data_IF_958955007971
#
_entry.id   IF_958955007971
#
_cell.length_a   1.000
_cell.length_b   1.000
_cell.length_c   1.000
_cell.angle_alpha   90.00
_cell.angle_beta   90.00
_cell.angle_gamma   90.00
#
_symmetry.space_group_name_H-M   'P 1'
#
loop_
_entity.id
_entity.type
_entity.pdbx_description
1 polymer ?
#
# COMPACT_ATOMS: atom_id res chain seq x y z
N UNK A 1 17.25 16.01 20.18
CA UNK A 1 17.42 14.98 20.55
C UNK A 1 16.06 14.07 20.88
N UNK A 2 15.80 12.73 20.02
CA UNK A 2 14.26 12.22 20.24
C UNK A 2 13.78 12.16 19.04
N UNK A 3 14.41 11.10 17.83
CA UNK A 3 13.80 10.93 16.76
C UNK A 3 13.59 9.31 16.52
N UNK A 4 13.10 8.49 17.57
CA UNK A 4 13.40 6.92 17.17
C UNK A 4 12.29 6.53 16.32
N UNK A 5 13.07 5.66 15.48
CA UNK A 5 12.35 4.68 14.39
C UNK A 5 11.32 5.67 13.11
N UNK A 6 12.24 6.54 12.63
CA UNK A 6 11.69 7.22 10.99
C UNK A 6 12.43 5.98 10.12
N UNK A 7 11.89 4.56 10.24
CA UNK A 7 12.49 3.89 8.95
C UNK A 7 11.62 4.58 7.64
N UNK A 8 12.48 5.63 7.01
CA UNK A 8 12.37 6.54 6.70
C UNK A 8 10.80 6.86 5.34
N UNK A 9 9.85 7.47 6.17
CA UNK A 9 8.25 7.65 5.90
C UNK A 9 8.88 8.43 4.69
N UNK A 10 9.65 8.61 4.35
CA UNK A 10 9.83 9.24 2.81
C UNK A 10 10.39 8.30 0.97
N UNK A 11 9.97 7.01 2.07
CA UNK A 11 9.66 5.99 1.18
C UNK A 11 8.99 5.35 0.85
N UNK A 12 7.63 5.92 1.21
CA UNK A 12 6.27 6.37 0.67
C UNK A 12 6.20 7.43 0.03
N UNK A 13 7.04 7.84 -0.33
CA UNK A 13 6.73 9.40 -1.29
C UNK A 13 7.37 8.62 -2.40
N UNK A 14 6.75 9.06 -3.60
CA UNK A 14 7.19 8.87 -5.28
C UNK A 14 8.53 9.94 -5.34
N UNK A 15 9.23 9.46 -6.35
CA UNK A 15 10.19 10.49 -6.89
C UNK A 15 10.19 11.49 -7.41
N UNK A 16 9.94 12.65 -7.15
CA UNK A 16 10.22 13.91 -7.85
C UNK A 16 8.91 14.47 -7.09
N UNK A 17 8.52 13.89 -5.54
CA UNK A 17 7.38 14.43 -5.06
C UNK A 17 8.28 15.26 -3.97
N UNK A 18 7.90 16.73 -3.68
CA UNK A 18 7.82 17.42 -2.38
C UNK A 18 7.87 16.99 -1.40
N UNK A 19 8.84 16.22 -0.49
CA UNK A 19 8.36 15.95 1.08
C UNK A 19 8.51 17.20 1.90
N UNK A 20 6.75 16.89 2.44
CA UNK A 20 6.65 18.93 3.57
C UNK A 20 6.11 16.81 4.56
N UNK A 21 6.94 18.06 5.93
CA UNK A 21 5.74 17.34 7.18
C UNK A 21 4.10 17.37 6.83
N UNK A 22 3.54 17.90 6.44
CA UNK A 22 2.18 17.65 6.42
C UNK A 22 1.96 16.12 5.57
N UNK A 23 2.85 16.09 4.59
CA UNK A 23 2.76 14.84 3.56
C UNK A 23 3.15 13.63 4.35
N UNK A 24 4.15 13.73 5.55
CA UNK A 24 4.66 12.95 6.16
C UNK A 24 3.27 12.53 7.52
N UNK A 25 3.05 13.64 8.09
CA UNK A 25 1.84 13.51 8.91
C UNK A 25 0.62 12.99 8.26
N UNK A 26 0.36 13.28 7.38
CA UNK A 26 -0.76 12.35 6.36
C UNK A 26 -0.19 10.74 5.99
N UNK A 27 1.03 10.81 5.56
CA UNK A 27 0.76 9.69 5.80
C UNK A 27 1.13 8.07 7.22
N UNK A 28 2.05 8.80 7.92
CA UNK A 28 1.66 8.82 9.28
C UNK A 28 0.19 8.06 9.84
N UNK A 29 -0.80 8.92 9.55
CA UNK A 29 -1.98 9.00 10.01
C UNK A 29 -2.64 8.02 9.46
N UNK A 30 -2.11 7.77 8.39
CA UNK A 30 -2.93 6.53 7.49
C UNK A 30 -2.34 4.74 7.63
N UNK A 31 -0.56 4.86 8.05
CA UNK A 31 -0.01 3.92 8.48
C UNK A 31 -1.16 3.44 9.73
N UNK A 32 -1.15 4.02 11.01
CA UNK A 32 -2.08 4.43 12.04
C UNK A 32 -3.41 3.54 12.17
N UNK A 33 -3.85 3.62 10.95
CA UNK A 33 -5.41 2.98 10.50
C UNK A 33 -5.08 1.58 11.16
N UNK A 34 -3.85 0.95 9.94
CA UNK A 34 -3.30 -0.40 9.81
C UNK A 34 -2.83 -0.56 10.95
N UNK A 35 -2.49 -0.16 11.91
CA UNK A 35 -1.76 -0.68 12.84
C UNK A 35 -2.83 -0.62 13.92
N UNK A 36 -4.02 -0.06 14.08
CA UNK A 36 -4.86 0.22 15.18
C UNK A 36 -5.81 -1.47 14.65
N UNK A 37 -5.83 -1.51 13.02
CA UNK A 37 -6.78 -2.34 12.80
C UNK A 37 -6.20 -4.29 13.29
N UNK A 38 -4.86 -4.05 13.20
CA UNK A 38 -3.53 -4.83 13.58
C UNK A 38 -2.99 -5.54 12.22
N UNK A 39 -2.82 -4.64 11.35
CA UNK A 39 -2.00 -5.03 10.71
C UNK A 39 -0.41 -5.35 11.12
N UNK A 40 0.55 -6.36 10.49
CA UNK A 40 1.90 -6.29 11.17
C UNK A 40 2.72 -5.63 10.36
N UNK A 41 2.36 -6.22 8.77
CA UNK A 41 3.54 -5.92 7.83
C UNK A 41 2.43 -4.61 6.59
N UNK A 42 3.07 -3.74 6.74
CA UNK A 42 1.87 -2.97 5.13
C UNK A 42 3.26 -2.01 5.28
N UNK A 43 2.26 -0.90 4.04
CA UNK A 43 3.23 0.29 3.44
C UNK A 43 1.82 0.99 2.94
N UNK A 44 1.81 2.13 3.56
CA UNK A 44 0.75 2.84 2.72
C UNK A 44 1.73 4.01 2.19
N UNK A 45 1.73 3.65 0.58
CA UNK A 45 2.60 5.23 -0.59
C UNK A 45 0.80 5.97 -1.05
N UNK A 46 1.93 6.87 -1.18
CA UNK A 46 1.40 8.20 -1.53
C UNK A 46 1.37 8.19 -2.82
N UNK A 47 0.48 8.56 -3.38
CA UNK A 47 0.08 9.05 -4.81
C UNK A 47 -0.85 10.03 -4.76
N UNK A 48 -0.48 11.44 -5.06
CA UNK A 48 -1.30 12.33 -4.86
C UNK A 48 -2.88 12.35 -4.06
N UNK A 49 -3.74 12.29 -4.80
CA UNK A 49 -5.16 11.71 -3.68
C UNK A 49 -5.07 10.50 -3.32
N UNK A 50 -4.25 9.54 -3.57
CA UNK A 50 -4.99 7.97 -3.60
C UNK A 50 -3.61 7.70 -2.38
N UNK A 51 -3.70 7.12 -1.58
CA UNK A 51 -3.39 6.17 -0.94
C UNK A 51 -3.44 4.81 -0.87
N UNK A 52 -2.16 4.42 -1.36
CA UNK A 52 -1.81 2.86 -2.23
C UNK A 52 -1.40 2.01 -1.16
N UNK A 53 -2.12 0.87 -0.93
CA UNK A 53 -1.66 0.07 0.49
C UNK A 53 -0.99 -1.00 0.06
N UNK A 54 0.03 -1.14 0.48
CA UNK A 54 0.68 -2.37 -0.01
C UNK A 54 0.91 -3.44 1.40
N UNK A 55 0.17 -4.45 1.18
CA UNK A 55 -0.06 -5.60 2.22
C UNK A 55 0.01 -6.92 2.10
N UNK A 56 1.29 -7.88 2.74
CA UNK A 56 1.24 -9.33 2.58
C UNK A 56 0.18 -10.01 1.95
N UNK A 57 -0.10 -10.88 1.36
CA UNK A 57 -0.99 -11.55 -0.08
C UNK A 57 -2.16 -12.44 1.43
N UNK A 58 -1.26 -12.71 2.19
CA UNK A 58 -1.98 -13.28 3.09
C UNK A 58 -2.87 -12.45 4.43
N UNK A 59 -2.65 -11.42 3.96
CA UNK A 59 -3.72 -10.35 4.95
C UNK A 59 -4.94 -9.75 4.12
N UNK A 60 -4.64 -9.84 3.09
CA UNK A 60 -5.75 -9.39 2.13
C UNK A 60 -7.41 -9.53 2.49
N UNK A 61 -7.41 -10.96 2.94
CA UNK A 61 -8.84 -11.28 3.39
C UNK A 61 -9.44 -10.63 4.31
N UNK A 62 -8.61 -10.26 5.65
CA UNK A 62 -8.50 -9.43 6.31
C UNK A 62 -8.88 -7.87 6.42
N UNK A 63 -7.83 -7.68 5.22
CA UNK A 63 -8.14 -6.31 4.52
C UNK A 63 -9.67 -5.85 3.86
N UNK A 64 -9.94 -6.80 3.12
CA UNK A 64 -11.76 -6.95 2.84
C UNK A 64 -12.35 -7.18 3.35
N UNK A 65 -12.62 -7.53 4.35
CA UNK A 65 -13.52 -7.71 5.89
C UNK A 65 -13.34 -6.16 6.44
N UNK A 66 -12.51 -5.82 6.30
CA UNK A 66 -11.98 -4.42 7.16
C UNK A 66 -12.35 -3.28 6.41
N UNK A 67 -12.70 -3.59 5.29
CA UNK A 67 -12.39 -2.61 3.96
C UNK A 67 -13.36 -1.23 4.08
N UNK A 68 -14.57 -1.19 4.93
CA UNK A 68 -14.96 0.18 5.51
C UNK A 68 -14.31 0.96 6.61
N UNK A 69 -13.59 0.12 7.74
CA UNK A 69 -13.01 0.74 8.28
C UNK A 69 -11.86 1.74 8.04
N UNK A 70 -10.81 0.82 7.06
CA UNK A 70 -9.68 1.00 6.24
C UNK A 70 -10.15 2.66 5.46
N UNK A 71 -11.07 2.18 4.72
CA UNK A 71 -11.45 3.40 3.60
C UNK A 71 -11.90 4.41 4.71
N UNK A 72 -12.68 5.05 5.52
CA UNK A 72 -12.92 5.94 6.84
C UNK A 72 -11.65 6.26 7.29
N UNK A 73 -10.98 5.47 7.57
CA UNK A 73 -9.98 6.09 8.53
C UNK A 73 -8.59 6.83 7.77
N UNK A 74 -8.54 6.32 6.49
CA UNK A 74 -7.42 6.47 5.88
C UNK A 74 -8.27 7.73 4.80
N UNK A 75 -9.57 8.01 4.42
CA UNK A 75 -10.15 9.43 4.40
C UNK A 75 -10.06 10.37 5.22
N UNK A 76 -10.02 10.18 6.59
CA UNK A 76 -9.74 10.87 7.34
C UNK A 76 -8.57 11.64 8.23
N UNK A 77 -7.89 10.45 7.35
CA UNK A 77 -6.01 10.83 7.17
C UNK A 77 -6.00 12.18 6.01
N UNK A 78 -7.08 12.39 5.28
CA UNK A 78 -6.72 13.75 4.39
C UNK A 78 -6.58 12.91 2.65
N UNK A 79 -6.60 11.30 2.09
CA UNK A 79 -6.91 10.73 0.99
C UNK A 79 -8.32 10.84 0.46
N UNK A 80 -7.89 11.21 -1.02
CA UNK A 80 -9.95 10.79 -1.94
C UNK A 80 -9.90 9.35 -1.95
N UNK A 81 -8.97 8.55 -2.11
CA UNK A 81 -9.23 7.42 -2.80
C UNK A 81 -7.97 6.32 -1.71
N UNK A 82 -8.52 4.98 -1.80
CA UNK A 82 -7.85 4.45 -1.27
C UNK A 82 -8.12 2.95 -1.97
N UNK A 83 -6.75 2.85 -2.66
CA UNK A 83 -6.73 1.42 -3.20
C UNK A 83 -5.41 0.25 -3.00
N UNK A 84 -5.64 -0.79 -2.66
CA UNK A 84 -4.68 -2.12 -1.97
C UNK A 84 -4.14 -2.70 -3.53
N UNK A 85 -2.66 -2.69 -3.32
CA UNK A 85 -1.72 -3.18 -4.37
C UNK A 85 -1.88 -4.79 -4.45
N UNK A 86 -2.58 -5.24 -5.63
CA UNK A 86 -2.48 -6.45 -6.01
C UNK A 86 -1.25 -7.18 -5.66
N UNK A 87 0.01 -6.57 -6.22
CA UNK A 87 1.12 -7.12 -6.10
C UNK A 87 1.65 -7.61 -4.81
N UNK A 88 0.81 -6.84 -3.36
CA UNK A 88 1.20 -7.12 -2.50
C UNK A 88 2.13 -6.20 -2.03
N UNK A 89 3.13 -6.39 -0.44
CA UNK A 89 4.13 -6.38 0.36
C UNK A 89 5.49 -7.09 -0.60
N UNK A 90 6.40 -6.30 -0.89
CA UNK A 90 7.66 -6.77 -1.07
C UNK A 90 8.60 -5.84 -0.39
N UNK A 91 9.07 -7.64 0.39
CA UNK A 91 10.45 -6.75 0.86
C UNK A 91 11.27 -6.19 -0.03
N UNK A 92 12.11 -5.24 0.01
CA UNK A 92 13.60 -4.44 -0.56
C UNK A 92 14.64 -5.67 -0.78
N UNK A 93 14.34 -6.80 0.27
CA UNK A 93 15.53 -7.87 0.43
C UNK A 93 15.21 -8.69 -1.27
N UNK A 94 16.44 -8.48 -1.98
CA UNK A 94 16.40 -9.04 -3.12
C UNK A 94 16.70 -10.82 -2.86
N UNK A 95 15.42 -11.44 -3.16
CA UNK A 95 14.82 -12.84 -4.15
C UNK A 95 13.81 -13.09 -3.56
N UNK A 96 13.41 -13.63 -4.47
CA UNK A 96 12.27 -14.40 -5.13
C UNK A 96 11.21 -14.09 -6.54
N UNK A 97 11.70 -14.63 -7.27
CA UNK A 97 10.85 -15.14 -8.27
C UNK A 97 10.01 -14.71 -9.04
N UNK A 98 10.37 -14.09 -10.81
CA UNK A 98 9.86 -14.33 -11.55
C UNK A 98 8.10 -14.17 -11.72
N UNK A 99 7.38 -13.06 -11.97
CA UNK A 99 6.20 -12.93 -12.41
C UNK A 99 6.14 -14.53 -12.85
N UNK A 100 5.37 -15.48 -12.96
CA UNK A 100 4.69 -16.53 -13.32
C UNK A 100 3.96 -15.88 -14.36
N UNK A 101 4.53 -15.80 -15.78
CA UNK A 101 3.51 -15.82 -17.06
C UNK A 101 2.28 -16.21 -17.07
N UNK A 102 1.22 -15.45 -16.53
CA UNK A 102 0.01 -16.09 -17.19
C UNK A 102 -0.32 -16.28 -18.64
N UNK A 103 -0.28 -17.87 -18.77
CA UNK A 103 -0.60 -18.35 -20.28
C UNK A 103 -1.79 -17.57 -20.71
N UNK A 104 -1.44 -16.64 -21.59
CA UNK A 104 -2.94 -16.00 -22.20
C UNK A 104 -3.66 -17.86 -23.01
N UNK A 105 -3.95 -18.62 -22.61
CA UNK A 105 -4.80 -19.14 -23.22
C UNK A 105 -5.70 -18.67 -23.83
N UNK A 106 -5.20 -18.00 -25.19
CA UNK A 106 -5.78 -18.16 -26.67
C UNK A 106 -6.87 -19.02 -26.86
N UNK A 107 -8.12 -19.14 -26.75
CA UNK A 107 -9.43 -19.58 -26.90
C UNK A 107 -9.29 -20.02 -28.45
N UNK A 108 -9.12 -20.90 -29.10
CA UNK A 108 -9.14 -21.54 -30.30
C UNK A 108 -10.17 -21.01 -30.88
N UNK A 109 -11.21 -20.07 -30.48
CA UNK A 109 -11.88 -19.22 -31.09
C UNK A 109 -11.58 -17.60 -31.92
N UNK A 110 -10.47 -17.52 -31.83
CA UNK A 110 -9.93 -16.15 -33.10
C UNK A 110 -9.09 -16.89 -34.08
N UNK A 111 -8.93 -18.34 -33.93
CA UNK A 111 -8.48 -18.32 -35.25
C UNK A 111 -9.54 -19.18 -36.34
N UNK A 112 -10.29 -18.35 -36.56
CA UNK A 112 -10.89 -18.28 -37.89
C UNK A 112 -11.14 -17.19 -38.75
#
# INVERSE_FOLDING_TARGET
>A
WDKPAMACLSSRVPHGTPITPELLRQIEAAEDVLVALGFAQFRVRHHNEVARIELPPEDFPKAIAAHMAITNGVKAAGYRFVALDLAGFRSGSLNGTNGTAIPLVMSEAELA
#
